data_IF_299409494209
#
_entry.id   IF_299409494209
#
_cell.length_a   1.000
_cell.length_b   1.000
_cell.length_c   1.000
_cell.angle_alpha   90.00
_cell.angle_beta   90.00
_cell.angle_gamma   90.00
#
_symmetry.space_group_name_H-M   'P 1'
#
loop_
_entity.id
_entity.type
_entity.pdbx_description
1 polymer ?
#
# COMPACT_ATOMS: atom_id res chain seq x y z
N UNK A 1 -6.17 -14.58 -0.93
CA UNK A 1 -5.32 -14.70 0.58
C UNK A 1 -3.74 -14.75 0.29
N UNK A 2 -3.26 -15.83 0.26
CA UNK A 2 -1.85 -16.01 -0.18
C UNK A 2 -0.97 -15.26 -1.30
N UNK A 3 -1.41 -14.89 -2.46
CA UNK A 3 -0.82 -13.82 -3.40
C UNK A 3 -1.35 -12.34 -3.25
N UNK A 4 -2.46 -12.48 -2.23
CA UNK A 4 -2.02 -11.30 -1.29
C UNK A 4 -0.69 -10.63 -0.38
N UNK A 5 -1.22 -11.79 0.18
CA UNK A 5 -0.01 -11.90 1.33
C UNK A 5 1.71 -11.60 0.39
N UNK A 6 1.80 -12.47 -0.91
CA UNK A 6 2.80 -12.25 -1.30
C UNK A 6 3.28 -10.78 -1.91
N UNK A 7 1.82 -10.16 -2.24
CA UNK A 7 2.25 -8.77 -3.11
C UNK A 7 2.96 -7.74 -1.16
N UNK A 8 1.86 -7.89 -0.48
CA UNK A 8 2.26 -7.20 0.59
C UNK A 8 4.03 -7.16 1.11
N UNK A 9 4.36 -8.50 1.06
CA UNK A 9 5.67 -8.78 1.27
C UNK A 9 6.57 -8.30 0.38
N UNK A 10 6.25 -8.68 -0.81
CA UNK A 10 7.28 -8.27 -2.36
C UNK A 10 7.18 -6.72 -2.31
N UNK A 11 6.20 -6.30 -2.24
CA UNK A 11 5.81 -4.78 -2.06
C UNK A 11 7.07 -3.90 -1.36
N UNK A 12 6.40 -4.49 0.42
CA UNK A 12 7.46 -4.15 1.24
C UNK A 12 8.76 -4.18 1.30
N UNK A 13 9.48 -5.47 0.75
CA UNK A 13 10.84 -5.57 0.76
C UNK A 13 11.09 -4.96 -0.74
N UNK A 14 10.99 -4.79 -1.84
CA UNK A 14 11.66 -3.88 -2.80
C UNK A 14 11.42 -2.60 -2.84
N UNK A 15 10.21 -2.03 -1.80
CA UNK A 15 10.22 -0.65 -1.32
C UNK A 15 11.20 -0.54 0.08
N UNK A 16 11.74 -1.45 0.54
CA UNK A 16 12.67 -1.27 1.64
C UNK A 16 14.12 -1.00 0.61
N UNK A 17 14.03 -2.12 0.14
CA UNK A 17 15.46 -2.21 -0.53
C UNK A 17 15.71 -0.76 -1.26
N UNK A 18 15.11 0.04 -1.67
CA UNK A 18 15.00 0.92 -2.77
C UNK A 18 14.76 1.97 -2.11
N UNK A 19 14.09 2.17 -0.85
CA UNK A 19 14.38 3.25 0.39
C UNK A 19 15.70 3.58 1.15
N UNK A 20 16.16 2.10 1.92
CA UNK A 20 17.52 2.24 2.32
C UNK A 20 18.91 2.02 2.06
N UNK A 21 18.98 1.56 0.51
CA UNK A 21 19.80 1.87 -0.09
C UNK A 21 20.13 3.33 -0.86
N UNK A 22 18.79 3.52 -1.64
CA UNK A 22 19.01 4.40 -2.90
C UNK A 22 18.61 5.78 -2.27
N UNK A 23 17.99 5.90 -1.07
CA UNK A 23 17.31 7.33 -0.57
C UNK A 23 17.58 7.44 0.68
N UNK A 24 18.65 8.15 0.91
CA UNK A 24 18.68 8.82 2.69
C UNK A 24 17.12 8.94 3.16
N UNK A 25 16.86 8.12 4.13
CA UNK A 25 15.42 8.19 4.19
C UNK A 25 15.07 8.16 6.04
N UNK A 26 15.17 9.18 6.86
CA UNK A 26 14.86 9.63 8.26
C UNK A 26 15.02 8.83 8.98
N UNK A 27 15.55 7.47 8.74
CA UNK A 27 15.90 6.45 10.02
C UNK A 27 14.67 5.20 9.69
N UNK A 28 15.75 3.78 10.00
CA UNK A 28 15.43 2.56 9.24
C UNK A 28 13.90 2.60 9.80
N UNK A 29 13.61 2.79 11.18
CA UNK A 29 12.04 2.13 11.66
C UNK A 29 11.15 3.22 11.09
N UNK A 30 11.39 4.38 10.56
CA UNK A 30 10.44 5.37 9.48
C UNK A 30 10.49 4.62 7.73
N UNK A 31 11.96 4.15 7.40
CA UNK A 31 11.66 3.61 6.21
C UNK A 31 11.39 1.97 6.09
N UNK A 32 11.04 1.29 7.42
CA UNK A 32 10.02 0.37 6.97
C UNK A 32 8.46 0.54 7.30
N UNK A 33 7.97 1.34 8.09
CA UNK A 33 7.12 1.83 7.93
C UNK A 33 6.70 2.29 6.46
N UNK A 34 7.05 3.20 6.25
CA UNK A 34 6.82 3.61 4.80
C UNK A 34 6.40 2.34 3.89
N UNK A 35 7.83 1.45 3.50
CA UNK A 35 8.00 0.61 2.88
C UNK A 35 6.65 -0.39 3.28
N UNK A 36 6.42 -0.75 4.31
CA UNK A 36 4.88 -1.75 5.02
C UNK A 36 3.91 -1.19 4.24
N UNK A 37 3.36 0.25 4.77
CA UNK A 37 2.54 1.06 4.10
C UNK A 37 2.05 0.99 2.38
N UNK A 38 3.41 0.73 1.46
CA UNK A 38 3.62 0.73 0.46
C UNK A 38 3.23 -0.81 0.19
N UNK A 39 3.90 -1.66 0.51
CA UNK A 39 3.58 -3.06 0.52
C UNK A 39 2.11 -3.83 1.12
N UNK A 40 1.50 -2.98 1.87
CA UNK A 40 0.05 -2.77 1.82
C UNK A 40 -0.10 -2.67 1.15
N UNK A 41 -0.61 -1.71 0.71
CA UNK A 41 -1.57 -1.06 -0.61
C UNK A 41 -1.47 -2.06 -1.99
N UNK A 42 -0.54 -2.68 -2.16
CA UNK A 42 -0.19 -4.18 -3.39
C UNK A 42 -0.71 -4.97 -2.66
N UNK A 43 -0.70 -5.53 -1.72
CA UNK A 43 -1.99 -6.74 -1.44
C UNK A 43 -3.01 -6.05 -0.89
N UNK A 44 -3.34 -5.09 -0.26
CA UNK A 44 -5.05 -4.79 -0.16
C UNK A 44 -5.47 -4.36 -1.61
N UNK A 45 -5.10 -3.76 -2.73
CA UNK A 45 -4.84 -3.32 -4.32
C UNK A 45 -5.78 -4.73 -4.54
N UNK A 46 -4.43 -5.75 -4.91
CA UNK A 46 -4.66 -6.89 -4.96
C UNK A 46 -5.96 -7.99 -4.67
N UNK A 47 -6.07 -8.04 -3.16
CA UNK A 47 -7.55 -8.16 -1.94
C UNK A 47 -8.93 -7.85 -2.91
N UNK A 48 -8.59 -6.60 -3.16
CA UNK A 48 -9.79 -5.85 -3.42
C UNK A 48 -10.39 -5.78 -4.94
N UNK A 49 -9.47 -5.81 -5.66
CA UNK A 49 -9.53 -6.85 -6.94
C UNK A 49 -10.38 -7.72 -7.33
N UNK A 50 -11.49 -7.81 -6.91
CA UNK A 50 -12.55 -8.69 -6.65
C UNK A 50 -14.05 -7.98 -7.27
N UNK A 51 -14.77 -8.67 -7.97
CA UNK A 51 -16.11 -8.77 -8.21
C UNK A 51 -17.28 -8.55 -7.32
N UNK A 52 -16.89 -9.71 -6.15
CA UNK A 52 -17.84 -9.67 -5.49
C UNK A 52 -17.62 -8.47 -4.24
N UNK A 53 -16.98 -7.54 -4.21
CA UNK A 53 -16.76 -6.84 -3.15
C UNK A 53 -17.54 -5.37 -4.19
N UNK A 54 -18.53 -5.02 -3.63
CA UNK A 54 -18.75 -3.56 -4.01
C UNK A 54 -17.91 -1.72 -4.11
N UNK A 55 -18.14 -1.23 -4.40
CA UNK A 55 -17.29 -0.36 -4.64
C UNK A 55 -17.05 1.04 -3.56
N UNK A 56 -18.18 0.65 -2.64
CA UNK A 56 -18.33 1.38 -1.23
C UNK A 56 -17.23 0.80 -0.60
N UNK A 57 -17.74 -0.63 -0.57
CA UNK A 57 -16.56 -1.51 0.83
C UNK A 57 -15.15 -1.37 0.27
N UNK A 58 -14.85 -1.49 -0.80
CA UNK A 58 -13.44 -1.24 -1.58
C UNK A 58 -13.01 -0.14 -0.94
N UNK A 59 -13.52 0.98 -1.30
CA UNK A 59 -13.39 2.53 -0.43
C UNK A 59 -13.26 2.73 0.75
N UNK A 60 -14.07 2.16 1.67
CA UNK A 60 -14.37 1.87 3.05
C UNK A 60 -13.28 0.83 3.75
N UNK A 61 -13.14 -0.22 2.94
CA UNK A 61 -11.65 -0.94 3.38
C UNK A 61 -10.44 0.16 3.24
N UNK A 62 -10.41 0.87 1.73
CA UNK A 62 -8.75 1.16 1.58
C UNK A 62 -8.74 2.54 2.89
N UNK A 63 -9.35 3.16 2.95
CA UNK A 63 -9.62 4.62 3.75
C UNK A 63 -9.30 3.99 5.30
N UNK A 64 -10.16 2.99 6.06
CA UNK A 64 -9.87 2.77 7.03
C UNK A 64 -8.12 1.68 6.94
N UNK A 65 -7.84 1.06 6.33
CA UNK A 65 -6.36 1.24 6.13
C UNK A 65 -5.47 1.78 6.28
N UNK A 66 -5.92 3.32 5.55
CA UNK A 66 -5.14 4.42 5.49
C UNK A 66 -5.32 5.12 7.04
N UNK A 67 -6.43 5.42 7.53
CA UNK A 67 -6.63 5.97 8.65
C UNK A 67 -5.70 5.07 9.86
N UNK A 68 -5.83 3.83 9.51
CA UNK A 68 -5.16 2.96 10.68
C UNK A 68 -3.58 3.07 10.67
N UNK A 69 -3.08 3.15 9.41
CA UNK A 69 -1.33 3.25 9.04
C UNK A 69 -1.50 4.88 9.55
N UNK A 70 -1.74 5.88 9.53
CA UNK A 70 -1.94 7.39 10.69
C UNK A 70 -1.30 7.32 11.81
N UNK A 71 -2.45 6.22 12.35
CA UNK A 71 -2.79 6.19 13.54
C UNK A 71 -1.23 5.41 14.19
N UNK A 72 -0.94 4.42 13.48
CA UNK A 72 0.27 4.00 14.10
C UNK A 72 1.52 5.12 13.86
N UNK A 73 1.51 5.76 13.09
CA UNK A 73 2.17 6.01 12.39
C UNK A 73 2.55 7.42 13.56
N UNK A 74 1.64 8.06 13.86
CA UNK A 74 1.53 9.19 14.85
C UNK A 74 1.82 8.44 16.24
N UNK A 75 1.83 7.57 16.52
CA UNK A 75 1.79 7.16 17.89
C UNK A 75 3.12 6.50 17.91
N UNK A 76 3.88 6.14 17.09
CA UNK A 76 5.63 5.45 17.29
C UNK A 76 6.09 6.92 16.73
N UNK A 77 5.70 7.81 15.63
CA UNK A 77 6.71 8.50 15.22
C UNK A 77 6.35 9.98 15.17
N UNK A 78 5.71 10.83 14.48
CA UNK A 78 4.77 11.95 15.02
C UNK A 78 3.75 12.18 13.45
N UNK A 79 2.70 13.29 13.57
CA UNK A 79 1.98 13.17 12.71
C UNK A 79 2.42 13.78 11.47
N UNK A 80 3.72 14.34 11.31
CA UNK A 80 4.25 15.03 10.16
C UNK A 80 4.99 13.51 9.17
N UNK A 81 5.78 12.85 10.16
CA UNK A 81 6.34 11.58 9.33
C UNK A 81 4.75 10.39 9.28
N UNK A 82 4.05 10.38 9.42
CA UNK A 82 2.74 9.92 9.40
C UNK A 82 2.11 9.95 8.00
N UNK A 83 2.03 10.92 7.91
CA UNK A 83 1.40 11.49 6.55
C UNK A 83 1.72 10.89 5.05
N UNK A 84 3.08 11.00 4.92
CA UNK A 84 4.03 10.59 4.05
C UNK A 84 3.08 8.75 3.76
N UNK A 85 2.95 8.29 4.14
CA UNK A 85 2.28 6.81 4.32
C UNK A 85 1.15 6.60 3.49
N UNK A 86 -0.29 7.66 3.80
CA UNK A 86 -1.19 7.74 3.02
C UNK A 86 -0.60 8.30 1.49
N UNK A 87 0.01 9.32 0.97
CA UNK A 87 0.64 9.02 0.09
C UNK A 87 1.50 7.87 -0.62
N UNK A 88 2.34 7.17 0.06
CA UNK A 88 2.84 6.05 -0.39
C UNK A 88 1.89 4.94 -0.88
N UNK A 89 0.72 4.71 0.04
CA UNK A 89 -0.47 3.64 0.44
C UNK A 89 -1.44 4.37 -1.11
N UNK A 90 -1.74 5.45 -1.87
CA UNK A 90 -2.43 5.79 -2.56
C UNK A 90 -1.95 5.48 -3.55
N UNK A 91 -0.66 6.29 -4.25
CA UNK A 91 -0.18 5.78 -5.22
C UNK A 91 -0.05 4.39 -6.11
N UNK A 92 0.00 3.39 -4.82
CA UNK A 92 -0.47 2.08 -4.91
C UNK A 92 -1.40 1.61 -6.05
N UNK A 93 -2.83 2.54 -5.16
CA UNK A 93 -3.68 2.21 -5.75
C UNK A 93 -4.15 2.75 -6.95
N UNK A 94 -3.65 3.85 -7.21
CA UNK A 94 -3.68 4.61 -8.35
C UNK A 94 -3.13 3.69 -9.93
N UNK A 95 -1.69 3.69 -9.44
CA UNK A 95 -1.09 2.20 -9.90
C UNK A 95 -1.54 1.22 -10.79
N UNK A 96 -1.61 0.48 -9.83
CA UNK A 96 -2.97 -0.59 -9.64
C UNK A 96 -3.89 -1.04 -10.96
N UNK A 97 -4.57 0.11 -10.23
CA UNK A 97 -5.81 0.61 -11.59
C UNK A 97 -5.37 0.97 -12.49
N UNK A 98 -4.29 1.77 -13.07
CA UNK A 98 -3.90 1.93 -14.08
C UNK A 98 -3.80 1.08 -15.08
N UNK A 99 -2.64 0.24 -14.35
CA UNK A 99 -2.36 -1.10 -15.06
C UNK A 99 -3.22 -2.23 -15.24
N UNK A 100 -4.30 -2.19 -14.27
CA UNK A 100 -5.64 -3.08 -14.55
C UNK A 100 -6.21 -2.63 -15.89
N UNK A 101 -6.52 -1.06 -15.62
CA UNK A 101 -6.99 -0.32 -17.17
C UNK A 101 -6.71 -0.66 -18.28
N UNK A 102 -5.10 -1.32 -18.74
CA UNK A 102 -4.65 -1.69 -19.81
C UNK A 102 -5.10 -3.23 -20.36
N UNK A 103 -4.88 -3.87 -19.34
CA UNK A 103 -6.18 -5.19 -19.34
C UNK A 103 -7.01 -5.56 -20.11
N UNK A 104 -7.37 -6.38 -21.02
CA UNK A 104 -8.98 -6.81 -21.62
C UNK A 104 -9.74 -6.93 -20.19
N UNK A 105 -9.66 -7.45 -19.52
CA UNK A 105 -10.40 -8.17 -18.21
C UNK A 105 -10.21 -7.18 -17.16
N UNK A 106 -9.79 -5.79 -17.28
CA UNK A 106 -9.84 -5.00 -16.31
C UNK A 106 -9.35 -4.95 -15.08
N UNK A 107 -8.85 -6.30 -14.73
CA UNK A 107 -8.40 -7.24 -12.95
C UNK A 107 -6.98 -7.20 -13.27
N UNK A 108 -6.40 -7.44 -12.41
CA UNK A 108 -5.04 -7.66 -12.45
C UNK A 108 -5.01 -9.23 -11.35
N UNK A 109 -6.05 -9.54 -11.17
CA UNK A 109 -6.32 -10.97 -10.33
C UNK A 109 -6.25 -11.80 -11.18
N UNK A 110 -7.52 -11.86 -12.10
CA UNK A 110 -7.97 -12.52 -13.47
C UNK A 110 -6.72 -13.32 -14.34
#
# INVERSE_FOLDING_TARGET
MKRALLYTIAGTLISFLINHFLLESGGLWLELFYSFAFGLAWGMAFYLDNPVISLPKKLGISFGAMIFLVLIGVFIFDLEKALPSVFKFSIVFVGYYLLASFRNNKSLRD
#
